data_IF_016656223552
#
_entry.id   IF_016656223552
#
_cell.length_a   1.000
_cell.length_b   1.000
_cell.length_c   1.000
_cell.angle_alpha   90.00
_cell.angle_beta   90.00
_cell.angle_gamma   90.00
#
_symmetry.space_group_name_H-M   'P 1'
#
loop_
_entity.id
_entity.type
_entity.pdbx_description
1 polymer ?
#
# COMPACT_ATOMS: atom_id res chain seq x y z
N UNK A 1 7.28 21.50 36.69
CA UNK A 1 7.47 20.52 37.25
C UNK A 1 6.60 19.05 37.32
N UNK A 2 5.51 19.60 35.79
CA UNK A 2 4.61 18.05 35.81
C UNK A 2 4.43 18.07 34.14
N UNK A 3 4.69 18.72 33.11
CA UNK A 3 4.78 19.00 31.75
C UNK A 3 5.66 17.33 31.23
N UNK A 4 6.63 16.95 31.96
CA UNK A 4 7.31 16.07 31.12
C UNK A 4 6.53 14.39 31.48
N UNK A 5 5.84 14.27 32.10
CA UNK A 5 5.31 12.90 32.52
C UNK A 5 4.08 12.58 31.04
N UNK A 6 3.46 13.54 30.15
CA UNK A 6 2.50 13.48 30.03
C UNK A 6 3.11 13.15 28.23
N UNK A 7 4.00 13.77 27.74
CA UNK A 7 4.77 13.20 25.99
C UNK A 7 4.98 12.25 25.73
N UNK A 8 5.54 11.54 27.14
CA UNK A 8 6.25 9.91 27.42
C UNK A 8 4.93 8.67 26.62
N UNK A 9 3.91 8.80 27.49
CA UNK A 9 2.41 8.42 27.35
C UNK A 9 1.86 8.49 26.00
N UNK A 10 1.49 9.73 25.75
CA UNK A 10 1.46 9.67 24.26
C UNK A 10 1.97 9.13 23.30
N UNK A 11 2.97 9.00 22.97
CA UNK A 11 4.04 8.74 22.05
C UNK A 11 3.97 6.76 22.21
N UNK A 12 3.36 6.49 23.58
CA UNK A 12 3.87 5.09 23.35
C UNK A 12 2.21 4.73 23.42
N UNK A 13 1.36 5.42 23.43
CA UNK A 13 0.02 5.04 23.10
C UNK A 13 -0.43 4.96 21.44
N UNK A 14 0.22 6.26 21.03
CA UNK A 14 0.35 6.53 19.34
C UNK A 14 1.14 5.05 18.83
N UNK A 15 2.18 4.69 19.42
CA UNK A 15 2.99 3.69 18.93
C UNK A 15 2.26 2.54 18.75
N UNK A 16 1.60 2.02 19.88
CA UNK A 16 0.89 0.93 20.49
C UNK A 16 -0.55 0.99 19.03
N UNK A 17 -1.06 2.10 18.82
CA UNK A 17 -2.05 2.25 18.44
C UNK A 17 -1.71 1.70 16.69
N UNK A 18 -1.06 2.39 16.21
CA UNK A 18 -0.07 2.23 14.98
C UNK A 18 0.29 0.98 14.54
N UNK A 19 0.92 -0.26 15.47
CA UNK A 19 1.35 -1.31 15.35
C UNK A 19 0.26 -2.55 15.66
N UNK A 20 -1.12 -2.38 16.27
CA UNK A 20 -2.16 -2.73 15.82
C UNK A 20 -2.84 -2.85 14.68
N UNK A 21 -2.78 -1.00 14.65
CA UNK A 21 -3.54 -1.04 12.62
C UNK A 21 -2.80 -1.97 11.33
N UNK A 22 -1.14 -2.15 12.04
CA UNK A 22 -0.39 -2.76 10.69
C UNK A 22 -1.32 -4.87 11.39
N UNK A 23 -1.24 -5.13 12.79
CA UNK A 23 -1.57 -6.14 12.91
C UNK A 23 -2.93 -6.39 12.34
N UNK A 24 -4.13 -5.77 12.45
CA UNK A 24 -5.52 -5.49 12.04
C UNK A 24 -5.24 -6.15 10.53
N UNK A 25 -4.43 -4.97 9.58
CA UNK A 25 -4.14 -5.12 8.33
C UNK A 25 -3.04 -6.65 7.86
N UNK A 26 -2.42 -6.69 8.24
CA UNK A 26 -2.05 -7.77 7.94
C UNK A 26 -2.40 -9.51 8.48
N UNK A 27 -3.56 -9.49 9.38
CA UNK A 27 -4.25 -10.58 9.43
C UNK A 27 -4.95 -11.19 7.79
N UNK A 28 -5.07 -10.36 6.96
CA UNK A 28 -5.80 -10.53 5.59
C UNK A 28 -4.57 -11.95 4.99
N UNK A 29 -2.89 -11.79 5.34
CA UNK A 29 -2.52 -12.50 4.74
C UNK A 29 -2.04 -14.10 5.52
N UNK A 30 -2.69 -14.01 6.54
CA UNK A 30 -3.23 -15.44 7.43
C UNK A 30 -4.25 -16.19 7.26
N UNK A 31 -5.84 -14.95 7.23
CA UNK A 31 -6.90 -15.22 7.02
C UNK A 31 -6.62 -15.94 5.53
N UNK A 32 -6.40 -15.90 4.31
CA UNK A 32 -6.47 -16.62 2.90
C UNK A 32 -6.13 -18.11 3.16
N UNK A 33 -5.66 -18.86 4.25
CA UNK A 33 -5.08 -19.74 4.07
C UNK A 33 -6.38 -20.88 4.42
N UNK A 34 -7.16 -20.20 5.01
CA UNK A 34 -8.63 -21.17 5.31
C UNK A 34 -10.25 -20.42 5.05
N UNK A 35 -9.58 -19.04 4.79
CA UNK A 35 -11.27 -17.78 4.87
C UNK A 35 -12.07 -18.58 6.09
N UNK A 36 -11.43 -18.63 7.35
CA UNK A 36 -12.85 -18.72 8.35
C UNK A 36 -13.99 -17.71 8.54
N UNK A 37 -14.73 -18.37 8.88
CA UNK A 37 -16.44 -17.67 9.03
C UNK A 37 -16.45 -17.20 10.26
N UNK A 38 -15.50 -17.29 11.02
CA UNK A 38 -15.04 -16.37 12.21
C UNK A 38 -14.21 -15.44 12.92
N UNK A 39 -13.58 -14.08 13.17
CA UNK A 39 -12.18 -13.96 13.70
C UNK A 39 -12.81 -13.27 14.35
N UNK A 40 -11.95 -13.81 15.49
CA UNK A 40 -11.43 -13.18 16.52
C UNK A 40 -10.00 -11.69 16.85
N UNK A 41 -10.53 -11.21 17.26
CA UNK A 41 -9.62 -9.71 17.43
C UNK A 41 -9.14 -9.69 18.66
N UNK A 42 -7.74 -10.51 19.11
CA UNK A 42 -7.84 -10.45 20.26
C UNK A 42 -6.51 -9.58 21.12
N UNK A 43 -6.02 -8.60 19.74
CA UNK A 43 -4.99 -7.72 20.10
C UNK A 43 -5.10 -6.37 20.85
N UNK A 44 -5.95 -6.58 22.11
CA UNK A 44 -6.72 -5.32 22.50
C UNK A 44 -8.11 -4.38 21.66
N UNK A 45 -8.03 -3.72 22.76
CA UNK A 45 -10.06 -2.46 22.34
C UNK A 45 -9.48 -2.12 21.05
N UNK A 46 -10.40 -2.35 20.24
CA UNK A 46 -10.19 -1.17 18.87
C UNK A 46 -11.40 0.09 19.00
N UNK A 47 -11.26 0.93 18.48
CA UNK A 47 -12.00 2.40 18.57
C UNK A 47 -12.89 1.48 16.98
N UNK A 48 -14.43 2.79 17.12
CA UNK A 48 -15.61 1.55 15.94
C UNK A 48 -15.01 2.09 14.64
N UNK A 49 -13.94 2.80 14.33
CA UNK A 49 -13.32 3.27 13.02
C UNK A 49 -12.22 2.16 12.89
N UNK A 50 -11.45 1.23 13.44
CA UNK A 50 -10.42 0.67 13.37
C UNK A 50 -11.88 -0.61 12.93
N UNK A 51 -12.85 -0.75 13.71
CA UNK A 51 -13.55 -2.05 13.64
C UNK A 51 -14.12 -1.87 12.15
N UNK A 52 -14.58 -0.77 11.74
CA UNK A 52 -14.82 -0.68 10.34
C UNK A 52 -14.20 -0.94 9.64
N UNK A 53 -13.24 0.01 9.40
CA UNK A 53 -11.34 -0.17 8.10
C UNK A 53 -11.24 -1.74 8.29
N UNK A 54 -11.53 -2.69 9.53
CA UNK A 54 -10.87 -4.24 9.36
C UNK A 54 -12.10 -4.59 9.09
N UNK A 55 -13.63 -4.51 8.78
CA UNK A 55 -14.94 -5.22 8.36
C UNK A 55 -14.99 -4.74 7.09
N UNK A 56 -14.39 -3.95 6.35
CA UNK A 56 -14.92 -3.47 5.34
C UNK A 56 -13.20 -4.02 4.25
N UNK A 57 -11.80 -4.34 5.17
CA UNK A 57 -10.83 -4.77 4.50
C UNK A 57 -11.16 -5.98 4.11
N UNK A 58 -11.88 -6.67 5.32
CA UNK A 58 -11.96 -7.75 4.95
C UNK A 58 -13.13 -8.75 4.01
N UNK A 59 -14.12 -7.67 3.93
CA UNK A 59 -15.18 -7.94 2.93
C UNK A 59 -14.92 -7.37 1.73
N UNK A 60 -14.57 -6.01 1.39
CA UNK A 60 -14.23 -5.45 -0.29
C UNK A 60 -12.67 -5.94 -0.74
N UNK A 61 -11.73 -5.96 0.60
CA UNK A 61 -10.39 -6.16 0.18
C UNK A 61 -10.31 -7.79 0.02
N UNK A 62 -11.16 -8.87 0.53
CA UNK A 62 -10.86 -9.84 -0.04
C UNK A 62 -12.03 -10.55 -1.33
N UNK A 63 -12.27 -9.95 -1.71
CA UNK A 63 -13.52 -10.28 -2.91
C UNK A 63 -13.01 -10.86 -4.05
N UNK A 64 -12.32 -10.49 -4.88
CA UNK A 64 -11.06 -11.35 -5.72
C UNK A 64 -10.76 -12.69 -5.26
N UNK A 65 -9.76 -12.51 -3.79
CA UNK A 65 -9.57 -13.91 -3.50
C UNK A 65 -10.41 -14.73 -3.12
N UNK A 66 -12.07 -14.23 -2.51
CA UNK A 66 -13.07 -15.14 -2.55
C UNK A 66 -13.83 -15.44 -3.82
N UNK A 67 -13.80 -14.85 -4.88
CA UNK A 67 -13.82 -15.44 -6.15
C UNK A 67 -13.08 -16.38 -6.79
N UNK A 68 -11.69 -15.66 -6.44
CA UNK A 68 -10.61 -17.21 -6.81
C UNK A 68 -10.64 -18.38 -6.48
N UNK A 69 -11.12 -18.76 -5.71
CA UNK A 69 -11.83 -19.63 -4.98
C UNK A 69 -12.70 -20.22 -4.41
N UNK A 70 -13.71 -19.63 -5.51
CA UNK A 70 -15.26 -20.43 -5.67
C UNK A 70 -16.29 -20.46 -3.88
N UNK A 71 -15.36 -19.29 -3.13
CA UNK A 71 -16.39 -18.68 -1.98
C UNK A 71 -16.97 -17.93 -1.90
N UNK A 72 -17.66 -17.88 -1.37
CA UNK A 72 -19.15 -16.67 -1.55
C UNK A 72 -18.94 -15.31 -1.72
N UNK A 73 -19.06 -14.38 -2.48
CA UNK A 73 -18.81 -12.70 -2.57
C UNK A 73 -20.03 -12.11 -2.55
N UNK A 74 -20.32 -11.25 -1.40
CA UNK A 74 -19.05 -11.41 -0.26
C UNK A 74 -18.89 -12.30 0.59
N UNK A 75 -17.76 -12.54 2.11
CA UNK A 75 -17.37 -13.66 2.44
C UNK A 75 -18.30 -13.78 3.54
N UNK A 76 -19.02 -14.85 4.23
CA UNK A 76 -20.17 -15.02 4.88
C UNK A 76 -19.23 -14.86 6.27
N UNK A 77 -18.39 -14.15 7.27
CA UNK A 77 -18.03 -13.86 8.16
C UNK A 77 -19.06 -13.22 9.24
N UNK A 78 -18.79 -13.64 9.75
CA UNK A 78 -18.52 -12.90 11.50
C UNK A 78 -17.33 -12.42 12.23
N UNK A 79 -17.96 -11.45 13.19
CA UNK A 79 -16.50 -10.66 13.39
C UNK A 79 -16.99 -10.62 15.19
N UNK A 80 -15.63 -11.30 15.69
CA UNK A 80 -15.91 -11.18 17.46
C UNK A 80 -14.90 -10.75 17.59
N UNK A 81 -15.39 -9.16 18.19
CA UNK A 81 -14.87 -8.28 18.46
C UNK A 81 -14.58 -8.65 20.43
N UNK A 82 -13.25 -9.12 20.86
CA UNK A 82 -13.01 -8.73 22.38
C UNK A 82 -12.27 -7.58 22.31
N UNK A 83 -13.81 -6.79 22.96
CA UNK A 83 -13.60 -5.30 23.74
C UNK A 83 -13.16 -6.10 24.89
N UNK A 84 -12.53 -6.02 25.55
CA UNK A 84 -12.06 -5.68 26.91
C UNK A 84 -12.50 -4.17 27.29
N UNK A 85 -14.28 -4.57 28.08
CA UNK A 85 -15.12 -3.55 28.23
C UNK A 85 -14.39 -2.75 29.92
N UNK A 86 -12.71 -3.32 30.18
CA UNK A 86 -12.49 -2.74 31.26
C UNK A 86 -11.60 -2.01 30.70
N UNK A 87 -11.15 -1.56 29.73
CA UNK A 87 -10.17 -1.04 29.26
C UNK A 87 -10.96 0.45 27.84
N UNK A 88 -11.03 1.23 28.06
CA UNK A 88 -11.33 2.17 26.70
C UNK A 88 -9.91 2.48 26.24
N UNK A 89 -10.75 2.26 24.57
CA UNK A 89 -8.76 2.94 24.02
C UNK A 89 -8.19 3.61 24.33
N UNK A 90 -7.03 4.09 24.74
CA UNK A 90 -6.12 5.10 25.08
C UNK A 90 -6.65 6.28 24.12
N UNK A 91 -7.29 7.18 24.22
CA UNK A 91 -6.96 8.28 23.78
C UNK A 91 -6.45 9.24 23.58
N UNK A 92 -5.24 9.14 21.97
CA UNK A 92 -4.16 10.26 21.96
C UNK A 92 -4.87 11.42 21.61
N UNK A 93 -4.54 12.25 22.50
CA UNK A 93 -4.54 13.88 22.77
C UNK A 93 -5.04 14.45 21.18
N UNK A 94 -5.46 14.95 20.62
CA UNK A 94 -5.78 15.70 19.56
C UNK A 94 -4.77 16.42 19.39
N UNK A 95 -3.93 16.48 18.78
CA UNK A 95 -2.77 17.16 17.94
C UNK A 95 -2.87 18.11 17.41
N UNK A 96 -1.90 19.58 17.49
CA UNK A 96 -2.73 21.07 17.02
C UNK A 96 -2.45 20.33 15.19
N UNK A 97 -3.23 20.58 14.27
CA UNK A 97 -3.22 19.64 12.86
C UNK A 97 -2.71 21.44 12.29
N UNK A 98 -1.19 21.54 11.95
CA UNK A 98 -0.98 22.77 10.92
C UNK A 98 -2.24 23.22 10.08
N UNK A 99 -2.14 24.30 9.88
CA UNK A 99 -3.38 24.74 9.49
C UNK A 99 -3.56 25.15 7.57
N UNK A 100 -2.61 24.11 6.84
CA UNK A 100 -2.33 24.26 5.50
C UNK A 100 -1.77 22.82 5.21
N UNK A 101 -1.88 22.35 3.95
CA UNK A 101 -1.33 20.95 3.45
C UNK A 101 0.23 21.20 3.44
N UNK A 102 0.64 22.67 2.55
CA UNK A 102 1.79 23.16 2.21
C UNK A 102 2.43 23.39 3.58
N UNK A 103 2.14 24.11 4.44
CA UNK A 103 3.13 24.36 5.57
C UNK A 103 3.56 22.53 6.20
N UNK A 104 2.58 21.71 6.37
CA UNK A 104 3.07 20.19 6.88
C UNK A 104 3.81 19.49 5.93
N UNK A 105 4.38 19.70 4.65
CA UNK A 105 4.64 19.13 3.55
C UNK A 105 6.17 19.80 3.96
N UNK A 106 6.21 20.70 4.02
CA UNK A 106 7.25 22.18 3.96
C UNK A 106 8.02 21.85 5.44
N UNK A 107 7.68 21.40 6.81
CA UNK A 107 7.76 21.52 7.81
C UNK A 107 8.20 20.30 8.57
N UNK A 108 7.68 19.18 7.64
CA UNK A 108 8.11 17.60 8.52
C UNK A 108 8.04 16.51 7.16
N UNK A 109 8.46 17.20 5.55
CA UNK A 109 8.28 16.11 4.71
C UNK A 109 7.04 15.10 4.96
N UNK A 110 7.36 14.32 3.81
CA UNK A 110 6.01 13.41 3.37
C UNK A 110 6.82 11.77 3.22
N UNK A 111 6.37 10.94 3.94
CA UNK A 111 6.85 9.23 3.54
C UNK A 111 6.43 8.60 2.28
N UNK A 112 6.97 8.62 1.54
CA UNK A 112 6.46 7.74 0.19
C UNK A 112 6.77 6.28 0.29
N UNK A 113 5.93 5.68 0.07
CA UNK A 113 5.71 4.37 0.31
C UNK A 113 6.27 3.71 -1.85
N UNK A 114 7.37 3.52 -1.91
CA UNK A 114 8.38 2.84 -2.87
C UNK A 114 7.97 1.45 -3.70
N UNK A 115 7.15 1.47 -4.13
CA UNK A 115 6.93 0.08 -5.38
C UNK A 115 8.12 0.07 -6.38
N UNK A 116 8.46 1.05 -6.84
CA UNK A 116 9.53 0.95 -7.87
C UNK A 116 9.27 1.13 -9.05
N UNK A 117 7.41 1.02 -9.53
CA UNK A 117 6.38 1.44 -10.52
C UNK A 117 6.22 2.85 -10.79
N UNK A 118 5.64 3.00 -11.88
CA UNK A 118 5.53 4.50 -12.39
C UNK A 118 5.05 5.62 -11.68
N UNK A 119 3.86 4.69 -11.17
CA UNK A 119 2.95 5.83 -9.93
C UNK A 119 4.01 6.06 -8.94
N UNK A 120 4.65 5.28 -8.05
CA UNK A 120 5.51 5.73 -6.92
C UNK A 120 6.34 6.86 -7.87
N UNK A 121 7.54 6.64 -9.35
CA UNK A 121 8.32 7.58 -9.38
C UNK A 121 8.09 8.47 -9.39
N UNK A 122 6.31 9.00 -10.27
CA UNK A 122 6.17 10.17 -10.33
C UNK A 122 6.09 10.79 -8.67
N UNK A 123 5.72 9.97 -7.91
CA UNK A 123 5.41 10.99 -6.42
C UNK A 123 6.34 11.42 -6.08
N UNK A 124 7.51 10.37 -6.41
CA UNK A 124 8.66 11.37 -5.97
C UNK A 124 9.32 12.53 -6.70
N UNK A 125 9.19 12.45 -8.43
CA UNK A 125 8.95 13.60 -8.92
C UNK A 125 8.40 14.77 -8.36
N UNK A 126 7.06 14.80 -7.96
CA UNK A 126 6.80 15.21 -7.76
C UNK A 126 6.67 16.55 -6.52
N UNK A 127 7.14 15.56 -5.60
CA UNK A 127 7.97 15.73 -4.02
C UNK A 127 9.26 16.28 -3.71
N UNK A 128 9.88 15.28 -5.18
CA UNK A 128 11.17 16.11 -5.28
C UNK A 128 12.30 15.84 -3.35
N UNK A 129 12.79 16.80 -3.48
CA UNK A 129 13.49 16.66 -1.83
C UNK A 129 12.81 16.77 -0.56
N UNK A 130 11.56 16.93 -0.87
CA UNK A 130 10.43 16.92 0.02
C UNK A 130 9.79 15.40 0.78
N UNK A 131 10.70 14.21 -0.20
CA UNK A 131 10.00 12.81 -0.25
C UNK A 131 10.91 12.56 0.90
N UNK A 132 10.35 11.57 1.28
CA UNK A 132 11.07 10.26 2.03
C UNK A 132 11.19 9.24 1.58
N UNK A 133 11.69 8.72 0.98
CA UNK A 133 12.18 7.15 0.25
C UNK A 133 11.84 6.01 1.13
N UNK A 134 10.74 5.50 0.92
CA UNK A 134 10.16 3.88 1.81
C UNK A 134 10.25 2.63 1.16
N UNK A 135 10.56 1.56 1.33
CA UNK A 135 9.90 0.56 1.17
C UNK A 135 9.90 -0.84 2.50
N UNK A 136 8.93 -1.64 1.65
CA UNK A 136 8.95 -2.79 2.42
C UNK A 136 9.63 -4.29 1.75
N UNK A 137 10.79 -4.98 2.35
CA UNK A 137 11.12 -5.68 2.10
C UNK A 137 12.17 -4.85 0.39
N UNK A 138 12.80 -4.40 0.56
CA UNK A 138 13.80 -3.78 -0.78
C UNK A 138 14.04 -4.38 -1.89
N UNK A 139 13.31 -4.43 -2.94
CA UNK A 139 14.09 -4.94 -4.18
C UNK A 139 14.83 -3.96 -4.84
N UNK A 140 14.77 -4.21 -6.14
CA UNK A 140 15.82 -3.66 -6.83
C UNK A 140 15.60 -2.43 -7.62
N UNK A 141 14.32 -2.65 -7.91
CA UNK A 141 13.07 -1.61 -9.10
C UNK A 141 13.20 -0.43 -7.26
N UNK A 142 13.04 -0.55 -6.44
CA UNK A 142 12.60 0.65 -5.22
C UNK A 142 13.81 1.22 -5.30
N UNK A 143 14.99 0.65 -5.06
CA UNK A 143 16.15 1.52 -5.29
C UNK A 143 17.11 2.67 -6.20
N UNK A 144 16.29 2.11 -7.50
CA UNK A 144 17.02 2.89 -8.62
C UNK A 144 15.48 3.93 -8.74
N UNK A 145 14.56 3.96 -8.61
CA UNK A 145 13.65 4.62 -8.26
C UNK A 145 13.75 5.76 -7.07
N UNK A 146 14.13 5.39 -6.10
CA UNK A 146 15.08 6.75 -4.90
C UNK A 146 15.79 6.81 -5.58
N UNK A 147 16.84 6.27 -5.94
CA UNK A 147 18.69 7.06 -6.67
C UNK A 147 18.05 7.68 -7.44
N UNK A 148 17.25 7.26 -8.59
CA UNK A 148 16.73 8.62 -9.25
C UNK A 148 16.30 9.86 -9.25
N UNK A 149 15.71 9.71 -7.97
CA UNK A 149 15.28 11.13 -7.02
C UNK A 149 16.31 11.83 -6.50
N UNK A 150 17.41 11.03 -6.19
CA UNK A 150 18.93 11.37 -5.34
C UNK A 150 18.38 11.15 -3.78
N UNK A 151 17.40 10.05 -3.97
CA UNK A 151 16.78 10.32 -2.32
C UNK A 151 17.44 8.64 -1.58
N UNK A 152 17.81 9.34 -0.15
CA UNK A 152 17.88 7.34 0.46
C UNK A 152 16.91 6.96 0.58
N UNK A 153 16.71 5.64 0.38
CA UNK A 153 15.68 4.68 0.59
C UNK A 153 15.89 4.16 2.13
N UNK A 154 14.99 4.01 3.07
CA UNK A 154 14.75 3.93 4.04
C UNK A 154 13.90 2.22 4.08
N UNK A 155 14.09 1.28 4.62
CA UNK A 155 13.55 -0.14 4.70
C UNK A 155 13.06 -0.42 5.82
N UNK A 156 11.48 -1.21 5.90
CA UNK A 156 11.69 -2.07 6.88
C UNK A 156 11.39 -3.63 6.72
N UNK A 157 11.98 -4.61 7.04
CA UNK A 157 11.80 -6.07 7.04
C UNK A 157 10.10 -6.58 7.30
N UNK A 158 9.39 -7.07 6.14
CA UNK A 158 8.43 -7.65 6.70
C UNK A 158 8.73 -9.15 6.72
N UNK A 159 7.92 -9.91 7.58
CA UNK A 159 8.37 -11.72 7.59
C UNK A 159 7.21 -12.56 7.43
N UNK A 160 6.84 -12.93 6.70
CA UNK A 160 5.33 -14.21 6.62
C UNK A 160 5.93 -15.64 7.46
N UNK A 161 4.85 -15.96 8.65
CA UNK A 161 5.43 -16.88 9.36
C UNK A 161 5.81 -18.17 7.39
N UNK A 162 6.70 -18.66 8.09
CA UNK A 162 7.19 -19.77 7.08
C UNK A 162 5.88 -21.18 6.89
N UNK A 163 5.57 -21.02 8.24
CA UNK A 163 4.12 -22.15 7.55
C UNK A 163 2.88 -21.98 6.51
N UNK A 164 2.81 -20.65 6.45
CA UNK A 164 2.32 -20.44 5.25
C UNK A 164 2.96 -21.15 4.08
N UNK A 165 3.79 -20.92 3.74
CA UNK A 165 4.59 -21.67 2.37
C UNK A 165 3.99 -23.42 2.35
N UNK A 166 4.31 -23.96 3.85
CA UNK A 166 4.22 -25.59 3.70
C UNK A 166 2.26 -25.76 3.88
N UNK A 167 1.22 -24.60 4.24
CA UNK A 167 -0.11 -25.03 4.01
C UNK A 167 -0.53 -24.54 2.32
N UNK A 168 0.63 -23.49 1.84
CA UNK A 168 0.03 -23.52 0.69
C UNK A 168 0.73 -24.63 -0.04
N UNK A 169 1.72 -25.61 -0.10
CA UNK A 169 2.22 -26.53 -0.74
C UNK A 169 1.63 -28.01 -0.65
N UNK A 170 0.37 -27.74 0.74
CA UNK A 170 -0.41 -28.74 1.09
C UNK A 170 -2.18 -28.84 0.57
N UNK A 171 -2.11 -27.09 -0.34
CA UNK A 171 -3.39 -27.10 -1.39
C UNK A 171 -4.24 -25.91 -0.54
N UNK A 172 -3.81 -25.03 0.51
CA UNK A 172 -4.46 -24.33 1.21
C UNK A 172 -5.04 -23.44 0.51
N UNK A 173 -6.03 -22.42 0.66
CA UNK A 173 -6.28 -21.46 -0.14
C UNK A 173 -5.42 -20.41 -0.28
N UNK A 174 -5.34 -19.90 -1.14
CA UNK A 174 -4.33 -19.13 -1.56
C UNK A 174 -5.18 -17.69 -2.59
N UNK A 175 -4.38 -16.70 -3.01
CA UNK A 175 -4.55 -15.27 -3.65
C UNK A 175 -4.27 -14.29 -2.87
N UNK A 176 -5.02 -13.55 -3.76
CA UNK A 176 -4.76 -11.82 -3.47
C UNK A 176 -5.01 -11.58 -2.42
N UNK A 177 -4.07 -10.65 -1.44
CA UNK A 177 -5.04 -9.91 -0.48
C UNK A 177 -4.55 -8.10 -0.52
N UNK A 178 -5.34 -6.94 -0.04
CA UNK A 178 -5.44 -6.18 0.44
C UNK A 178 -4.12 -5.48 0.83
N UNK A 179 -2.74 -5.98 0.35
CA UNK A 179 -1.68 -5.58 0.28
C UNK A 179 -1.39 -4.44 0.82
N UNK A 180 -1.89 -3.53 -0.31
CA UNK A 180 -1.56 -1.96 -0.15
C UNK A 180 -2.67 -1.44 1.38
N UNK A 181 -3.14 -1.93 1.88
CA UNK A 181 -3.42 -1.42 3.49
C UNK A 181 -2.48 -1.86 4.10
N UNK A 182 -2.23 -3.05 3.95
CA UNK A 182 -0.80 -3.08 5.46
C UNK A 182 0.51 -2.30 5.14
N UNK A 183 0.87 -2.04 3.28
CA UNK A 183 1.96 -1.29 3.13
C UNK A 183 1.48 0.12 3.52
N UNK A 184 0.75 0.60 4.11
CA UNK A 184 0.10 2.07 4.12
C UNK A 184 0.10 2.00 5.96
N UNK A 185 -0.18 1.07 6.36
CA UNK A 185 -0.51 0.75 8.27
C UNK A 185 1.20 1.32 8.42
N UNK A 186 1.86 0.05 7.41
CA UNK A 186 3.32 0.26 7.91
C UNK A 186 3.97 1.14 7.48
N UNK A 187 3.58 2.49 6.73
CA UNK A 187 4.25 3.62 6.40
C UNK A 187 3.76 4.18 7.46
N UNK A 188 2.68 4.35 7.98
CA UNK A 188 2.21 5.51 9.06
C UNK A 188 3.23 5.35 10.30
N UNK A 189 3.96 3.72 11.14
CA UNK A 189 4.25 3.39 11.49
C UNK A 189 5.93 4.18 11.41
N UNK A 190 6.08 4.11 9.94
CA UNK A 190 7.68 4.30 9.56
C UNK A 190 7.50 5.90 9.52
N UNK A 191 6.91 6.34 9.33
CA UNK A 191 6.08 8.08 8.90
C UNK A 191 6.43 8.94 10.11
N UNK A 192 5.74 8.29 11.61
CA UNK A 192 6.33 8.61 12.79
C UNK A 192 7.64 8.33 13.20
N UNK A 193 8.11 7.90 13.08
CA UNK A 193 10.06 6.99 13.10
C UNK A 193 10.97 8.04 12.24
N UNK A 194 10.46 8.70 11.25
CA UNK A 194 11.05 9.38 10.27
C UNK A 194 10.93 10.91 10.45
N UNK A 195 9.84 11.38 11.80
CA UNK A 195 9.17 12.56 11.84
C UNK A 195 8.19 13.28 10.36
N UNK A 196 7.78 12.17 9.81
CA UNK A 196 6.99 12.55 8.59
C UNK A 196 5.52 12.73 9.55
N UNK A 197 4.79 13.87 9.22
CA UNK A 197 3.49 13.64 9.81
C UNK A 197 2.33 13.03 8.29
N UNK A 198 2.98 12.93 7.13
CA UNK A 198 1.88 12.54 5.81
C UNK A 198 2.35 11.62 5.21
N UNK A 199 1.71 10.14 4.78
CA UNK A 199 2.15 9.07 4.10
C UNK A 199 1.85 9.41 2.51
N UNK A 200 2.21 9.37 1.82
CA UNK A 200 1.71 10.03 0.77
C UNK A 200 2.16 8.91 -0.58
N UNK A 201 0.66 8.33 -1.47
CA UNK A 201 0.61 7.37 -1.86
C UNK A 201 0.46 7.62 -3.39
N UNK A 202 0.53 7.11 -4.26
CA UNK A 202 0.59 6.86 -5.66
C UNK A 202 -0.85 6.09 -6.54
N UNK A 203 -1.72 5.95 -5.18
CA UNK A 203 -2.91 5.71 -5.46
C UNK A 203 -3.83 6.57 -7.19
N UNK A 204 -4.08 5.97 -8.14
CA UNK A 204 -4.93 6.65 -9.22
C UNK A 204 -6.20 6.26 -9.60
N UNK A 205 -7.17 7.22 -10.17
CA UNK A 205 -8.43 7.08 -9.97
C UNK A 205 -8.70 5.72 -10.52
N UNK A 206 -8.95 4.86 -11.48
CA UNK A 206 -9.03 4.10 -11.97
C UNK A 206 -8.77 2.90 -10.81
N UNK A 207 -8.17 2.81 -9.70
CA UNK A 207 -7.96 1.99 -8.56
C UNK A 207 -9.16 1.93 -8.05
N UNK A 208 -10.43 3.16 -8.06
CA UNK A 208 -11.68 2.79 -7.61
C UNK A 208 -13.06 2.19 -8.12
N UNK A 209 -12.86 1.63 -9.30
CA UNK A 209 -13.41 0.99 -10.43
C UNK A 209 -13.50 -0.65 -10.12
N UNK A 210 -14.48 -1.18 -10.23
CA UNK A 210 -14.58 -2.83 -10.23
C UNK A 210 -13.80 -3.10 -11.28
N UNK A 211 -13.16 -4.45 -11.16
CA UNK A 211 -12.69 -4.79 -12.14
C UNK A 211 -13.58 -6.20 -12.72
N UNK A 212 -14.35 -6.87 -12.34
CA UNK A 212 -15.08 -7.61 -12.75
C UNK A 212 -16.77 -7.90 -11.67
N UNK A 213 -17.53 -8.70 -12.27
CA UNK A 213 -18.81 -8.94 -11.32
C UNK A 213 -18.99 -10.31 -11.26
N UNK A 214 -19.39 -10.31 -9.82
CA UNK A 214 -19.18 -12.24 -9.05
C UNK A 214 -21.24 -11.70 -8.24
N UNK A 215 -21.64 -12.57 -9.39
CA UNK A 215 -23.12 -12.73 -7.87
C UNK A 215 -23.87 -11.54 -8.38
N UNK A 216 -23.39 -10.14 -8.99
CA UNK A 216 -24.40 -8.95 -9.18
C UNK A 216 -23.42 -8.27 -7.99
N UNK A 217 -22.17 -8.98 -7.02
CA UNK A 217 -21.49 -8.10 -6.22
C UNK A 217 -20.29 -7.35 -7.10
N UNK A 218 -19.55 -6.11 -6.95
CA UNK A 218 -18.68 -5.39 -7.61
C UNK A 218 -17.59 -6.14 -6.69
N UNK A 219 -16.40 -6.84 -8.06
CA UNK A 219 -15.06 -6.71 -7.21
C UNK A 219 -14.07 -6.04 -8.14
N UNK A 220 -13.43 -5.32 -6.97
CA UNK A 220 -12.25 -4.90 -7.45
C UNK A 220 -10.69 -5.45 -6.34
N UNK A 221 -9.85 -5.81 -7.43
CA UNK A 221 -8.74 -6.41 -7.57
C UNK A 221 -7.52 -5.47 -6.55
N UNK A 222 -7.71 -4.11 -6.96
CA UNK A 222 -7.23 -3.23 -6.20
C UNK A 222 -7.97 -2.45 -5.25
N UNK A 223 -9.10 -2.94 -4.43
CA UNK A 223 -9.96 -2.47 -3.67
C UNK A 223 -9.29 -1.47 -2.66
N UNK A 224 -7.91 -1.97 -1.88
CA UNK A 224 -7.59 -1.21 -0.88
C UNK A 224 -5.98 0.26 -1.53
N UNK A 225 -6.46 0.27 -2.79
CA UNK A 225 -6.27 1.14 -3.44
C UNK A 225 -7.43 2.39 -3.88
N UNK A 226 -8.58 2.04 -3.64
CA UNK A 226 -9.48 2.75 -3.89
C UNK A 226 -9.55 4.23 -2.97
N UNK A 227 -10.27 5.01 -3.57
CA UNK A 227 -10.83 6.28 -2.15
C UNK A 227 -11.41 5.89 -1.11
N UNK A 228 -12.89 4.95 -1.20
CA UNK A 228 -12.83 4.33 -0.17
C UNK A 228 -12.24 3.79 1.03
N UNK A 229 -11.19 2.53 0.72
CA UNK A 229 -10.16 2.40 1.01
C UNK A 229 -9.30 3.41 1.77
N UNK A 230 -9.44 4.24 1.40
CA UNK A 230 -8.13 5.36 1.59
C UNK A 230 -8.86 6.31 2.82
N UNK A 231 -10.26 6.04 2.49
CA UNK A 231 -10.90 7.06 3.86
C UNK A 231 -10.95 6.57 4.83
N UNK A 232 -11.17 5.00 4.76
CA UNK A 232 -11.15 4.63 5.61
C UNK A 232 -9.88 3.74 6.41
N UNK A 233 -8.77 3.75 5.55
CA UNK A 233 -7.66 4.33 6.38
C UNK A 233 -7.20 5.39 7.28
N UNK A 234 -7.75 6.49 6.54
CA UNK A 234 -7.40 7.65 7.07
C UNK A 234 -8.33 7.66 8.70
N UNK A 235 -9.48 7.40 8.56
CA UNK A 235 -10.62 7.45 9.57
C UNK A 235 -9.80 6.42 10.98
N UNK A 236 -9.51 5.20 10.56
CA UNK A 236 -8.71 4.38 11.44
C UNK A 236 -7.38 5.20 12.01
N UNK A 237 -6.34 5.72 11.00
CA UNK A 237 -5.57 6.41 11.56
C UNK A 237 -5.56 7.33 12.60
N UNK A 238 -7.00 8.26 11.96
CA UNK A 238 -6.96 9.36 12.94
C UNK A 238 -7.60 8.75 14.44
N UNK A 239 -8.24 7.91 14.44
CA UNK A 239 -8.84 7.34 15.77
C UNK A 239 -7.38 7.05 16.43
N UNK A 240 -6.23 6.54 15.86
CA UNK A 240 -5.37 6.26 16.85
C UNK A 240 -3.68 7.18 16.69
N UNK A 241 -4.05 8.17 15.99
CA UNK A 241 -2.85 9.30 15.91
C UNK A 241 -3.42 10.68 16.72
N UNK A 242 -5.00 10.11 16.78
CA UNK A 242 -5.52 11.94 17.05
C UNK A 242 -5.10 12.97 15.94
N UNK A 243 -5.10 12.65 14.60
CA UNK A 243 -5.32 13.88 13.67
C UNK A 243 -4.12 13.94 13.58
N UNK A 244 -2.56 13.78 14.43
CA UNK A 244 -1.22 13.74 13.76
C UNK A 244 -0.59 13.10 12.40
N UNK A 245 -1.06 12.41 11.90
CA UNK A 245 -0.55 11.38 10.52
C UNK A 245 -1.76 11.31 10.09
N UNK A 246 -1.57 11.30 8.31
CA UNK A 246 -2.46 11.67 7.45
C UNK A 246 -1.87 10.50 6.29
N UNK A 247 -2.82 9.95 5.54
CA UNK A 247 -2.44 9.27 4.22
C UNK A 247 -3.25 9.51 3.79
N UNK A 248 -2.69 9.78 2.12
CA UNK A 248 -3.54 10.62 0.88
C UNK A 248 -2.86 10.13 -0.16
N UNK A 249 -3.73 9.68 -1.75
CA UNK A 249 -3.14 9.90 -2.73
C UNK A 249 -3.10 11.18 -3.50
N UNK A 250 -1.76 11.73 -3.97
CA UNK A 250 -1.49 12.72 -5.27
C UNK A 250 -2.07 12.54 -6.54
N UNK A 251 -2.10 11.43 -6.55
CA UNK A 251 -2.36 10.89 -8.18
C UNK A 251 -3.62 10.58 -7.64
N UNK A 252 -4.57 10.79 -7.81
CA UNK A 252 -6.00 10.47 -7.12
C UNK A 252 -6.84 11.01 -8.20
N UNK A 253 -6.55 12.37 -8.89
CA UNK A 253 -7.80 12.77 -9.61
C UNK A 253 -6.82 12.75 -11.18
N UNK A 254 -5.72 11.58 -11.33
CA UNK A 254 -5.34 11.61 -12.80
C UNK A 254 -5.79 10.05 -13.36
N UNK A 255 -6.02 9.59 -14.60
CA UNK A 255 -6.16 8.36 -15.26
C UNK A 255 -4.35 8.13 -15.95
N UNK A 256 -4.67 6.92 -15.77
CA UNK A 256 -3.15 6.19 -16.10
C UNK A 256 -2.24 7.04 -17.11
N UNK A 257 -3.34 7.42 -18.64
CA UNK A 257 -2.36 8.21 -19.25
C UNK A 257 -2.12 9.50 -18.72
N UNK A 258 -2.63 10.18 -18.14
CA UNK A 258 -1.85 11.37 -17.70
C UNK A 258 -0.61 11.37 -16.75
N UNK A 259 -0.97 10.11 -15.90
CA UNK A 259 0.52 9.37 -14.86
C UNK A 259 1.73 8.83 -15.91
N UNK A 260 1.14 8.41 -17.21
CA UNK A 260 1.86 7.96 -18.24
C UNK A 260 3.04 9.56 -18.79
N UNK A 261 2.09 10.31 -19.08
CA UNK A 261 2.52 11.44 -19.53
C UNK A 261 3.76 12.54 -18.37
N UNK A 262 3.23 12.02 -17.35
CA UNK A 262 3.83 13.28 -16.15
C UNK A 262 5.36 12.57 -15.95
N UNK A 263 5.26 10.89 -16.21
CA UNK A 263 6.48 10.45 -16.17
C UNK A 263 7.40 10.63 -17.03
N UNK A 264 7.30 10.53 -18.27
CA UNK A 264 7.67 10.64 -19.30
C UNK A 264 8.79 12.42 -19.31
N UNK A 265 8.23 13.28 -18.40
CA UNK A 265 8.86 14.02 -18.16
C UNK A 265 10.30 14.51 -17.50
N UNK A 266 10.88 13.42 -16.78
CA UNK A 266 11.63 13.26 -15.76
C UNK A 266 12.85 11.68 -16.29
N UNK A 267 12.99 12.44 -16.99
CA UNK A 267 14.14 11.41 -17.82
C UNK A 267 15.30 10.48 -16.69
N UNK A 268 15.57 10.75 -15.31
CA UNK A 268 15.97 10.16 -14.66
C UNK A 268 15.26 8.87 -14.01
N UNK A 269 13.75 9.23 -13.99
CA UNK A 269 13.05 8.25 -13.65
C UNK A 269 12.26 7.30 -14.44
N UNK A 270 11.71 7.76 -15.79
CA UNK A 270 11.90 7.31 -16.88
C UNK A 270 12.54 6.21 -17.27
N UNK A 271 14.10 6.69 -16.75
CA UNK A 271 15.15 5.43 -17.02
C UNK A 271 15.02 4.24 -16.02
N UNK A 272 14.18 4.62 -14.47
CA UNK A 272 14.52 4.10 -13.08
C UNK A 272 13.05 2.95 -13.07
N UNK A 273 12.33 3.54 -13.31
CA UNK A 273 11.13 3.07 -13.05
C UNK A 273 11.02 1.30 -13.41
N UNK A 274 10.10 0.11 -12.77
CA UNK A 274 9.90 -0.77 -13.11
C UNK A 274 8.43 -1.92 -12.61
N UNK A 275 7.74 -1.45 -14.22
CA UNK A 275 6.17 -2.21 -13.27
C UNK A 275 5.87 -3.60 -14.13
N UNK A 276 6.95 -4.71 -13.72
CA UNK A 276 6.80 -5.93 -14.06
C UNK A 276 6.24 -6.60 -13.04
N UNK A 277 4.86 -7.79 -13.21
CA UNK A 277 4.61 -9.03 -12.15
C UNK A 277 5.87 -9.66 -11.92
N UNK A 278 6.54 -10.12 -12.88
CA UNK A 278 7.40 -11.31 -12.58
C UNK A 278 8.77 -10.84 -11.92
N UNK A 279 9.06 -9.71 -12.26
CA UNK A 279 10.24 -9.17 -11.29
C UNK A 279 10.03 -8.67 -10.12
N UNK A 280 8.82 -9.07 -9.30
CA UNK A 280 8.14 -8.77 -8.23
C UNK A 280 7.44 -10.08 -7.56
N UNK A 281 7.77 -11.29 -8.35
CA UNK A 281 7.17 -12.58 -7.93
C UNK A 281 8.24 -13.18 -6.81
N UNK A 282 7.95 -13.51 -5.27
CA UNK A 282 8.61 -13.81 -4.23
C UNK A 282 8.95 -15.77 -4.55
N UNK A 283 7.80 -15.86 -5.19
CA UNK A 283 8.23 -17.91 -4.92
C UNK A 283 8.86 -18.60 -6.25
N UNK A 284 9.20 -17.80 -7.47
CA UNK A 284 9.71 -18.09 -8.54
C UNK A 284 10.91 -17.93 -8.55
N UNK A 285 12.22 -19.59 -8.65
CA UNK A 285 13.29 -19.11 -9.18
C UNK A 285 13.64 -18.16 -9.74
N UNK A 286 14.43 -17.18 -9.45
CA UNK A 286 15.15 -15.85 -10.20
C UNK A 286 16.30 -16.52 -11.10
N UNK A 287 16.55 -17.39 -11.63
CA UNK A 287 17.72 -18.18 -12.33
C UNK A 287 17.39 -18.35 -13.80
N UNK A 288 16.02 -17.42 -14.26
CA UNK A 288 15.89 -17.30 -15.40
C UNK A 288 15.99 -15.25 -16.18
N UNK A 289 15.98 -14.37 -15.40
CA UNK A 289 15.88 -13.35 -15.64
C UNK A 289 17.10 -12.06 -14.90
N UNK A 290 17.55 -11.21 -15.42
CA UNK A 290 18.14 -10.28 -14.33
C UNK A 290 17.12 -9.01 -14.06
N UNK A 291 17.08 -9.33 -12.88
CA UNK A 291 16.48 -8.68 -11.45
C UNK A 291 16.66 -6.94 -11.94
N UNK A 292 15.69 -6.61 -12.23
CA UNK A 292 15.23 -5.25 -12.89
C UNK A 292 15.08 -4.89 -14.17
N UNK A 293 14.67 -6.40 -14.99
CA UNK A 293 14.34 -6.03 -16.31
C UNK A 293 12.79 -6.28 -16.65
N UNK A 294 12.24 -5.89 -17.72
CA UNK A 294 10.56 -5.84 -18.30
C UNK A 294 10.90 -7.21 -18.86
N UNK A 295 9.62 -7.86 -18.35
CA UNK A 295 9.57 -9.40 -19.06
C UNK A 295 8.75 -9.16 -20.80
N UNK A 296 8.16 -8.19 -20.59
CA UNK A 296 7.26 -7.65 -21.74
C UNK A 296 6.01 -8.66 -21.92
N UNK A 297 5.66 -9.92 -21.46
CA UNK A 297 4.84 -10.72 -21.67
C UNK A 297 3.51 -10.15 -20.47
N UNK A 298 3.75 -10.34 -19.30
CA UNK A 298 2.78 -10.17 -17.90
C UNK A 298 2.12 -8.84 -18.53
N UNK A 299 0.87 -9.22 -17.68
CA UNK A 299 -0.39 -8.12 -18.08
C UNK A 299 -0.08 -6.91 -17.90
N UNK A 300 0.88 -6.77 -16.37
CA UNK A 300 1.31 -5.13 -16.43
C UNK A 300 2.08 -4.95 -17.17
N UNK A 301 3.53 -5.21 -17.22
CA UNK A 301 4.30 -5.05 -18.18
C UNK A 301 3.25 -4.49 -20.12
N UNK A 302 2.31 -4.97 -20.21
CA UNK A 302 1.55 -4.91 -21.60
C UNK A 302 0.41 -3.72 -21.81
N UNK A 303 -0.11 -3.33 -20.13
CA UNK A 303 -0.52 -2.25 -19.99
C UNK A 303 0.29 -1.00 -20.08
N UNK A 304 1.78 -1.21 -18.80
CA UNK A 304 2.09 0.03 -19.23
C UNK A 304 2.56 0.39 -20.30
N UNK A 305 3.67 -0.39 -20.90
CA UNK A 305 4.00 -0.13 -22.63
C UNK A 305 2.74 0.82 -23.08
N UNK A 306 1.38 -0.12 -23.50
CA UNK A 306 0.63 0.81 -23.78
C UNK A 306 -0.16 1.59 -23.41
N UNK A 307 -0.04 2.38 -22.29
CA UNK A 307 0.05 3.91 -21.32
C UNK A 307 0.92 4.46 -21.63
N UNK A 308 2.15 4.38 -21.69
CA UNK A 308 3.87 4.60 -22.38
C UNK A 308 3.64 5.37 -23.60
N UNK A 309 3.59 4.24 -24.41
CA UNK A 309 3.54 4.18 -26.22
C UNK A 309 3.02 5.72 -26.99
N UNK A 310 2.13 6.26 -26.46
CA UNK A 310 1.81 7.49 -26.92
C UNK A 310 2.66 8.74 -26.31
N UNK A 311 3.71 8.66 -25.52
CA UNK A 311 4.43 9.48 -25.19
C UNK A 311 5.96 9.45 -25.62
N UNK A 312 6.18 8.07 -25.99
CA UNK A 312 7.57 7.98 -26.64
C UNK A 312 7.74 8.24 -28.31
N UNK A 313 9.00 8.34 -28.31
CA UNK A 313 9.81 7.37 -30.02
C UNK A 313 9.96 6.57 -30.15
N UNK A 314 9.56 5.66 -31.00
CA UNK A 314 10.15 4.82 -30.97
C UNK A 314 11.03 3.84 -30.97
N UNK A 315 12.35 5.05 -30.65
CA UNK A 315 13.33 4.10 -30.34
C UNK A 315 13.75 4.54 -28.93
N UNK A 316 12.98 5.37 -28.12
CA UNK A 316 13.05 5.49 -26.96
C UNK A 316 12.69 4.64 -25.92
N UNK A 317 11.05 3.96 -26.77
CA UNK A 317 10.46 3.43 -26.00
C UNK A 317 11.28 2.41 -26.30
N UNK A 318 12.24 1.73 -27.37
CA UNK A 318 12.78 0.53 -27.51
C UNK A 318 13.93 0.95 -26.15
N UNK A 319 14.75 1.67 -26.17
CA UNK A 319 15.88 1.88 -24.78
C UNK A 319 15.20 1.42 -23.85
N UNK A 320 14.11 2.23 -23.08
CA UNK A 320 13.09 1.94 -22.33
C UNK A 320 13.02 0.53 -21.44
N UNK A 321 12.17 -0.31 -22.46
CA UNK A 321 11.56 -1.64 -22.22
C UNK A 321 11.94 -2.86 -23.01
N UNK A 322 13.46 -2.64 -23.63
CA UNK A 322 14.19 -3.47 -24.13
C UNK A 322 13.38 -4.31 -25.43
N UNK A 323 12.21 -3.92 -26.52
CA UNK A 323 11.79 -4.96 -27.19
C UNK A 323 10.48 -3.84 -27.40
N UNK A 324 9.60 -4.78 -28.22
CA UNK A 324 8.46 -3.90 -28.63
C UNK A 324 7.31 -4.76 -28.23
N UNK A 325 6.62 -4.76 -27.31
CA UNK A 325 5.98 -5.86 -27.00
C UNK A 325 4.26 -6.12 -27.50
N UNK A 326 3.92 -4.33 -28.36
CA UNK A 326 2.66 -4.13 -29.44
C UNK A 326 2.91 -4.95 -30.66
N UNK A 327 3.97 -5.23 -31.37
CA UNK A 327 4.16 -5.44 -32.33
C UNK A 327 4.03 -7.07 -32.53
N UNK A 328 3.91 -8.00 -31.75
CA UNK A 328 3.54 -9.11 -31.75
C UNK A 328 2.22 -9.94 -31.23
#
# INVERSE_FOLDING_TARGET
>A
HAADGDSGDDDEALLAGLARLVALAAGTSYYKVAAPTTIAVMIGPITAAEAMFVRELYDHGMREFAARNDLPVPLDQRWELEIDASRAPERVTPGERPTSASDRLAAAGALVPVGGGKDSALVLSVLGDRAVAFTINATEAPRRVAAAAGLTLHTAARRLDPALRDWNERGALNGHIPVTAVVTAISALAARAHGCTDVVLGNERSASEPTRWVGGQAVNHQWAKSLIAEDLTQGALDAVSGGRLRTFSILRPFTEVAIASGLVTDEAQLGAFLSCNEAFTIWRPTAQRAEGTWCLNCPQCRFTTLMMAPHLSPERFEEIFGGRPLHD
#
